data_IF_365120031392
#
_entry.id   IF_365120031392
#
_cell.length_a   1.000
_cell.length_b   1.000
_cell.length_c   1.000
_cell.angle_alpha   90.00
_cell.angle_beta   90.00
_cell.angle_gamma   90.00
#
_symmetry.space_group_name_H-M   'P 1'
#
loop_
_entity.id
_entity.type
_entity.pdbx_description
1 polymer ?
#
# COMPACT_ATOMS: atom_id res chain seq x y z
N UNK A 1 2.79 25.41 1.87
CA UNK A 1 2.94 24.14 1.71
C UNK A 1 2.55 23.22 3.00
N UNK A 2 3.38 24.66 4.37
CA UNK A 2 2.54 24.05 5.74
C UNK A 2 1.55 23.74 5.49
N UNK A 3 0.70 24.48 5.21
CA UNK A 3 -1.16 24.35 5.57
C UNK A 3 -1.03 23.11 5.22
N UNK A 4 -1.28 22.75 4.03
CA UNK A 4 -1.43 21.38 3.32
C UNK A 4 -1.02 20.22 3.81
N UNK A 5 -0.14 20.44 4.28
CA UNK A 5 0.90 19.11 5.57
C UNK A 5 0.02 19.00 6.60
N UNK A 6 -0.23 20.39 6.64
CA UNK A 6 -1.22 20.12 8.37
C UNK A 6 -2.68 19.27 7.89
N UNK A 7 -3.36 19.75 7.17
CA UNK A 7 -4.10 19.28 6.51
C UNK A 7 -4.56 18.25 5.95
N UNK A 8 -3.50 17.31 5.42
CA UNK A 8 -3.32 16.16 5.42
C UNK A 8 -3.53 15.36 6.48
N UNK A 9 -2.45 15.70 7.72
CA UNK A 9 -2.12 15.06 8.96
C UNK A 9 -3.10 14.73 9.61
N UNK A 10 -4.87 15.53 9.51
CA UNK A 10 -5.55 15.27 9.83
C UNK A 10 -6.21 14.36 10.13
N UNK A 11 -5.49 13.75 9.06
CA UNK A 11 -6.37 12.70 8.82
C UNK A 11 -6.85 11.65 9.79
N UNK A 12 -7.25 10.59 10.32
CA UNK A 12 -7.27 9.92 11.63
C UNK A 12 -6.43 8.81 11.54
N UNK A 13 -6.18 8.28 10.28
CA UNK A 13 -5.20 6.86 10.53
C UNK A 13 -3.79 7.43 10.11
N UNK A 14 -3.51 8.49 10.04
CA UNK A 14 -2.15 9.35 11.00
C UNK A 14 -1.47 9.40 11.66
N UNK A 15 -0.26 8.84 12.15
CA UNK A 15 0.25 9.35 13.40
C UNK A 15 1.20 9.20 13.66
N UNK A 16 2.28 8.75 15.07
CA UNK A 16 3.48 8.55 14.82
C UNK A 16 4.12 7.19 15.75
N UNK A 17 5.17 6.71 15.53
CA UNK A 17 5.55 5.61 16.09
C UNK A 17 5.38 4.66 15.17
N UNK A 18 5.00 4.50 14.53
CA UNK A 18 4.39 3.67 13.77
C UNK A 18 3.50 2.33 14.51
N UNK A 19 2.14 3.47 15.15
CA UNK A 19 1.06 2.80 15.98
C UNK A 19 -0.36 3.32 14.98
N UNK A 20 0.03 3.90 14.12
CA UNK A 20 -1.13 4.32 13.55
C UNK A 20 -1.11 3.79 11.87
N UNK A 21 -1.93 3.44 10.98
CA UNK A 21 -1.50 3.03 9.75
C UNK A 21 -1.08 3.73 8.66
N UNK A 22 -0.79 4.54 8.94
CA UNK A 22 0.18 6.08 7.98
C UNK A 22 0.64 6.39 8.98
N UNK A 23 2.08 7.40 8.57
CA UNK A 23 2.63 8.12 9.38
C UNK A 23 2.31 9.55 8.86
N UNK A 24 2.68 10.73 10.17
CA UNK A 24 2.60 11.86 9.98
C UNK A 24 3.44 12.30 8.98
N UNK A 25 3.36 13.35 7.62
CA UNK A 25 3.91 13.89 7.11
C UNK A 25 4.74 14.82 7.92
N UNK A 26 6.49 15.14 7.44
CA UNK A 26 7.01 15.95 8.36
C UNK A 26 7.11 16.99 6.69
N UNK A 27 7.94 18.38 7.24
CA UNK A 27 8.23 19.34 6.93
C UNK A 27 10.39 19.54 7.19
N UNK A 28 10.58 18.49 7.42
CA UNK A 28 11.93 18.63 8.09
C UNK A 28 12.93 18.80 6.69
N UNK A 29 14.20 18.83 6.83
CA UNK A 29 15.22 19.10 6.13
C UNK A 29 15.03 18.57 5.07
N UNK A 30 14.92 16.85 4.78
CA UNK A 30 14.69 16.18 3.47
C UNK A 30 13.51 16.93 2.74
N UNK A 31 12.47 16.98 3.33
CA UNK A 31 11.32 17.60 2.72
C UNK A 31 11.59 18.67 2.24
N UNK A 32 11.87 19.26 2.94
CA UNK A 32 12.95 21.27 2.21
C UNK A 32 13.86 21.05 1.33
N UNK A 33 15.15 19.97 1.00
CA UNK A 33 15.20 20.01 0.23
C UNK A 33 14.98 19.72 -1.00
N UNK A 34 13.44 18.35 -0.97
CA UNK A 34 12.66 18.02 -2.36
C UNK A 34 11.88 19.12 -2.74
N UNK A 35 11.64 20.22 -1.72
CA UNK A 35 10.86 21.43 -2.16
C UNK A 35 11.76 22.04 -2.76
N UNK A 36 12.56 22.16 -2.69
CA UNK A 36 13.88 23.20 -3.04
C UNK A 36 14.04 22.53 -4.61
N UNK A 37 14.13 21.73 -5.18
CA UNK A 37 14.92 20.89 -6.23
C UNK A 37 13.62 21.44 -7.38
N UNK A 38 12.08 21.31 -6.89
CA UNK A 38 10.79 22.08 -7.34
C UNK A 38 10.78 22.98 -7.46
N UNK A 39 11.96 24.25 -6.99
CA UNK A 39 11.68 25.50 -7.21
C UNK A 39 10.65 26.38 -6.47
N UNK A 40 10.41 25.15 -4.82
CA UNK A 40 9.62 25.54 -3.84
C UNK A 40 9.94 25.59 -2.23
N UNK A 41 9.28 26.30 -1.74
CA UNK A 41 9.45 26.38 0.03
C UNK A 41 8.23 25.91 0.64
N UNK A 42 8.72 25.82 2.01
CA UNK A 42 7.54 25.46 2.82
C UNK A 42 6.41 26.60 2.87
N UNK A 43 6.57 27.79 2.16
CA UNK A 43 5.80 28.95 2.03
C UNK A 43 5.31 29.32 0.90
N UNK A 44 5.75 28.30 0.12
CA UNK A 44 4.90 28.51 -1.45
C UNK A 44 3.85 27.97 -1.45
N UNK A 45 2.75 28.55 -2.26
CA UNK A 45 1.97 28.15 -2.35
C UNK A 45 1.62 27.12 -4.16
N UNK A 46 1.38 26.07 -3.66
CA UNK A 46 1.26 24.86 -5.05
C UNK A 46 0.18 25.87 -6.25
N UNK A 47 0.51 25.73 -7.58
CA UNK A 47 -0.95 25.98 -8.00
C UNK A 47 -2.15 25.10 -7.95
N UNK A 48 -3.28 25.62 -8.18
CA UNK A 48 -4.67 24.66 -8.22
C UNK A 48 -3.68 23.25 -8.93
N UNK A 49 -4.69 21.77 -8.59
CA UNK A 49 -4.07 20.47 -8.76
C UNK A 49 -2.72 20.25 -9.28
N UNK A 50 -1.60 20.95 -8.76
CA UNK A 50 0.14 20.88 -8.72
C UNK A 50 0.13 19.70 -7.79
N UNK A 51 0.38 18.92 -8.44
CA UNK A 51 1.20 17.75 -7.15
C UNK A 51 2.68 18.47 -7.17
N UNK A 52 3.11 18.39 -5.75
CA UNK A 52 4.34 18.26 -5.04
C UNK A 52 4.97 17.18 -4.30
N UNK A 53 5.44 16.50 -4.67
CA UNK A 53 6.55 15.62 -4.02
C UNK A 53 7.63 15.79 -2.45
N UNK A 54 7.41 15.92 -1.57
CA UNK A 54 7.91 15.88 -0.45
C UNK A 54 9.50 14.70 -0.17
N UNK A 55 9.00 13.79 -0.79
CA UNK A 55 9.82 12.44 -0.93
C UNK A 55 10.26 12.07 -2.07
N UNK A 56 11.28 11.46 -2.29
CA UNK A 56 11.82 10.92 -3.50
C UNK A 56 11.15 8.96 -3.59
N UNK A 57 11.38 8.32 -2.38
CA UNK A 57 10.62 7.06 -2.21
C UNK A 57 9.30 7.27 -1.43
N UNK A 58 8.15 6.61 -1.73
CA UNK A 58 6.88 6.47 -1.66
C UNK A 58 6.67 5.56 -0.27
N UNK A 59 7.18 5.54 1.04
CA UNK A 59 7.14 5.31 1.93
C UNK A 59 5.94 5.47 3.07
N UNK A 60 5.50 4.37 3.77
CA UNK A 60 4.34 4.77 4.40
C UNK A 60 5.16 5.50 5.95
N UNK A 61 6.22 4.67 6.07
CA UNK A 61 7.07 5.12 6.97
C UNK A 61 7.78 6.51 7.40
N UNK A 62 7.74 7.77 5.94
CA UNK A 62 8.31 8.97 5.57
C UNK A 62 6.81 9.49 5.33
N UNK A 63 5.68 9.10 5.45
CA UNK A 63 4.18 9.81 5.33
C UNK A 63 3.74 9.45 3.85
N UNK A 64 4.18 8.46 3.39
CA UNK A 64 3.61 8.08 2.08
C UNK A 64 2.12 7.53 2.25
N UNK A 65 1.58 7.90 1.18
CA UNK A 65 0.23 6.86 0.88
C UNK A 65 0.02 5.92 0.34
N UNK A 66 -0.39 4.75 1.00
CA UNK A 66 -1.27 3.70 0.74
C UNK A 66 -2.07 3.69 -0.47
N UNK A 67 -2.48 2.49 -1.32
CA UNK A 67 -3.46 2.79 -2.07
C UNK A 67 -3.73 1.15 -2.39
N UNK A 68 -5.14 1.07 -2.21
CA UNK A 68 -5.57 -0.39 -2.61
C UNK A 68 -5.95 -0.23 -4.25
N UNK A 69 -5.23 -1.43 -4.89
CA UNK A 69 -5.48 -1.44 -6.34
C UNK A 69 -5.73 -2.51 -6.91
N UNK A 70 -6.27 -3.30 -6.11
CA UNK A 70 -6.26 -4.48 -6.14
C UNK A 70 -7.48 -5.22 -7.10
N UNK A 71 -8.52 -4.23 -7.79
CA UNK A 71 -9.48 -4.72 -8.27
C UNK A 71 -8.97 -3.88 -9.89
N UNK A 72 -8.37 -2.80 -9.96
CA UNK A 72 -7.40 -2.21 -11.35
C UNK A 72 -6.20 -3.23 -11.78
N UNK A 73 -5.91 -4.50 -10.98
CA UNK A 73 -5.39 -5.57 -11.62
C UNK A 73 -6.02 -6.50 -12.15
N UNK A 74 -5.53 -6.90 -13.36
CA UNK A 74 -6.01 -8.12 -14.31
C UNK A 74 -5.29 -9.69 -12.70
N UNK A 75 -6.36 -10.24 -13.21
CA UNK A 75 -5.82 -11.68 -12.32
C UNK A 75 -4.43 -12.35 -12.69
N UNK A 76 -4.15 -12.18 -13.90
CA UNK A 76 -2.75 -13.10 -14.36
C UNK A 76 -1.89 -12.58 -13.61
N UNK A 77 -1.78 -10.94 -12.88
CA UNK A 77 -0.46 -10.94 -12.25
C UNK A 77 -0.99 -11.24 -10.79
N UNK A 78 -1.87 -11.72 -10.22
CA UNK A 78 -2.07 -11.63 -8.88
C UNK A 78 -1.98 -13.45 -8.83
N UNK A 79 -2.60 -14.35 -9.75
CA UNK A 79 -1.58 -15.69 -10.37
C UNK A 79 -0.47 -15.81 -10.07
N UNK A 80 0.29 -14.66 -11.08
CA UNK A 80 2.16 -14.82 -10.69
C UNK A 80 2.37 -14.23 -8.86
N UNK A 81 1.83 -13.91 -8.46
CA UNK A 81 2.06 -13.78 -6.99
C UNK A 81 1.97 -15.01 -6.18
N UNK A 82 0.42 -15.61 -6.34
CA UNK A 82 0.15 -17.05 -6.19
C UNK A 82 1.44 -17.76 -6.45
N UNK A 83 1.66 -18.04 -7.80
CA UNK A 83 2.47 -18.90 -8.24
C UNK A 83 4.28 -18.51 -7.66
N UNK A 84 4.45 -17.32 -7.51
CA UNK A 84 5.82 -16.95 -6.55
C UNK A 84 5.68 -18.13 -4.99
N UNK A 85 4.28 -17.00 -4.05
CA UNK A 85 4.24 -17.76 -3.13
C UNK A 85 4.23 -19.27 -2.85
N UNK A 86 3.67 -20.08 -3.94
CA UNK A 86 3.53 -21.71 -3.93
C UNK A 86 5.15 -22.05 -4.29
N UNK A 87 6.03 -21.50 -4.95
CA UNK A 87 7.55 -22.34 -5.68
C UNK A 87 8.36 -21.64 -3.98
N UNK A 88 8.12 -20.81 -3.22
CA UNK A 88 8.87 -20.14 -2.04
C UNK A 88 8.21 -21.70 -0.66
N UNK A 89 7.64 -22.45 -1.08
CA UNK A 89 6.61 -23.50 0.06
C UNK A 89 6.19 -22.60 0.98
N UNK A 90 5.56 -20.87 1.05
CA UNK A 90 5.02 -20.33 1.65
C UNK A 90 3.41 -20.53 2.21
N UNK A 91 2.81 -20.52 2.93
CA UNK A 91 1.47 -20.54 3.50
C UNK A 91 1.52 -19.16 3.12
N UNK A 92 1.85 -18.00 3.88
CA UNK A 92 1.51 -16.52 3.58
C UNK A 92 2.79 -15.99 3.30
N UNK A 93 2.84 -15.03 2.22
CA UNK A 93 3.47 -13.84 2.03
C UNK A 93 3.10 -12.86 1.28
N UNK A 94 4.07 -11.87 1.43
CA UNK A 94 3.66 -11.17 0.49
C UNK A 94 5.14 -10.69 -0.78
N UNK A 95 4.37 -10.80 -1.96
CA UNK A 95 4.96 -10.65 -3.10
C UNK A 95 4.88 -8.98 -3.76
N UNK A 96 6.32 -8.45 -3.54
CA UNK A 96 6.05 -7.11 -4.28
C UNK A 96 7.05 -6.95 -5.85
N UNK A 97 6.19 -6.60 -6.76
CA UNK A 97 6.32 -6.85 -7.87
C UNK A 97 6.56 -5.22 -8.51
N UNK A 98 7.82 -4.91 -9.67
CA UNK A 98 7.83 -3.87 -10.73
C UNK A 98 7.09 -4.27 -11.85
N UNK A 99 5.63 -3.50 -12.20
CA UNK A 99 4.80 -3.85 -12.97
C UNK A 99 5.28 -2.28 -13.86
N UNK A 100 6.26 -2.29 -15.15
CA UNK A 100 5.91 -0.86 -15.67
C UNK A 100 4.92 -0.65 -16.30
N UNK A 101 3.88 -1.41 -16.70
CA UNK A 101 2.04 -0.74 -16.94
C UNK A 101 1.10 -2.10 -16.67
N UNK A 102 0.72 -1.62 -15.72
CA UNK A 102 -0.54 -2.50 -15.40
C UNK A 102 -1.52 -2.89 -16.95
N UNK A 103 -1.38 -2.07 -17.85
CA UNK A 103 -2.20 -2.97 -18.97
C UNK A 103 -1.99 -3.84 -19.81
N UNK A 104 -0.67 -4.45 -19.68
CA UNK A 104 0.15 -5.09 -20.98
C UNK A 104 -0.50 -6.70 -19.58
N UNK A 105 -0.15 -7.19 -20.67
CA UNK A 105 -1.16 -8.89 -20.26
C UNK A 105 0.68 -9.88 -19.94
N UNK A 106 0.93 -10.36 -19.16
CA UNK A 106 1.87 -10.48 -18.23
C UNK A 106 2.22 -12.13 -18.99
N UNK A 107 1.38 -13.01 -19.54
CA UNK A 107 1.52 -14.04 -20.16
C UNK A 107 1.71 -13.63 -21.84
N UNK A 108 2.24 -12.65 -21.78
CA UNK A 108 2.34 -12.07 -23.27
C UNK A 108 3.42 -11.93 -23.82
N UNK A 109 4.45 -10.63 -22.41
CA UNK A 109 5.49 -10.00 -22.66
C UNK A 109 6.04 -10.39 -21.48
N UNK A 110 7.82 -10.94 -21.58
CA UNK A 110 8.68 -11.33 -20.40
C UNK A 110 8.87 -10.08 -19.51
N UNK A 111 8.55 -8.97 -20.31
CA UNK A 111 8.92 -7.33 -19.47
C UNK A 111 7.74 -6.87 -19.07
N UNK A 112 6.54 -7.77 -19.07
CA UNK A 112 5.11 -7.20 -18.18
C UNK A 112 5.94 -6.73 -16.52
N UNK A 113 6.61 -7.98 -16.04
CA UNK A 113 6.74 -7.59 -14.23
C UNK A 113 8.07 -8.11 -14.23
N UNK A 114 9.07 -7.56 -12.78
CA UNK A 114 10.02 -8.50 -12.34
C UNK A 114 9.31 -8.58 -10.93
N UNK A 115 9.93 -9.60 -10.22
CA UNK A 115 9.51 -9.89 -8.82
C UNK A 115 11.16 -9.54 -8.04
N UNK A 116 10.43 -8.69 -7.33
CA UNK A 116 11.81 -7.62 -6.54
C UNK A 116 11.88 -8.45 -5.09
N UNK A 117 11.17 -8.85 -4.48
CA UNK A 117 11.25 -8.79 -3.09
C UNK A 117 10.08 -10.50 -2.73
N UNK A 118 10.22 -10.76 -1.81
CA UNK A 118 9.23 -12.12 -1.14
C UNK A 118 9.24 -11.55 0.88
N UNK A 119 8.27 -11.18 1.13
CA UNK A 119 7.77 -11.15 2.84
C UNK A 119 7.03 -11.91 3.61
N UNK A 120 8.36 -12.98 3.92
CA UNK A 120 7.38 -13.66 4.61
C UNK A 120 6.43 -13.23 5.90
N UNK A 121 7.06 -12.36 6.40
CA UNK A 121 5.52 -11.75 7.31
C UNK A 121 5.15 -10.08 6.96
N UNK A 122 4.15 -10.07 6.02
CA UNK A 122 4.23 -8.98 4.92
C UNK A 122 2.90 -8.13 6.31
N UNK A 123 3.44 -6.54 6.06
CA UNK A 123 2.32 -5.65 7.13
C UNK A 123 1.19 -5.96 6.54
N UNK A 124 0.03 -6.52 7.26
CA UNK A 124 -0.91 -6.42 7.13
C UNK A 124 -2.09 -5.32 7.04
N UNK A 125 -1.90 -4.94 8.07
CA UNK A 125 -2.50 -3.49 8.44
C UNK A 125 -2.55 -2.55 7.28
N UNK A 126 -1.42 -2.32 6.03
CA UNK A 126 -1.55 -1.15 5.68
C UNK A 126 -2.87 -1.66 4.14
N UNK A 127 -2.97 -2.73 4.04
CA UNK A 127 -4.13 -3.60 3.05
C UNK A 127 -5.20 -3.52 4.27
N UNK A 128 -5.53 -3.45 5.11
CA UNK A 128 -6.90 -3.20 6.36
C UNK A 128 -7.35 -1.76 6.02
N UNK A 129 -6.52 -1.06 6.01
CA UNK A 129 -6.63 0.14 6.27
C UNK A 129 -5.92 1.43 5.31
N UNK A 130 -6.07 1.38 3.65
CA UNK A 130 -5.17 2.39 2.55
C UNK A 130 -5.80 3.81 3.07
N UNK A 131 -5.20 4.37 3.01
CA UNK A 131 -5.02 5.81 2.90
C UNK A 131 -6.16 6.12 1.54
N UNK A 132 -6.12 5.41 0.14
CA UNK A 132 -7.24 5.84 -0.75
C UNK A 132 -7.51 4.13 -1.27
N UNK A 133 -8.78 3.74 -1.56
CA UNK A 133 -9.38 2.52 -2.44
C UNK A 133 -10.12 1.36 -1.04
N UNK A 134 -10.22 0.69 -1.35
CA UNK A 134 -11.12 -0.51 -0.09
C UNK A 134 -10.27 -1.17 0.45
N UNK A 135 -10.16 -1.21 1.76
CA UNK A 135 -9.78 -1.93 2.90
C UNK A 135 -10.06 -3.44 2.79
N UNK A 136 -9.12 -4.66 2.22
CA UNK A 136 -8.96 -5.66 2.72
C UNK A 136 -8.62 -5.93 4.06
N UNK A 137 -9.47 -7.26 4.56
CA UNK A 137 -9.67 -7.46 6.15
C UNK A 137 -8.73 -8.86 5.78
N UNK A 138 -7.89 -8.66 5.90
CA UNK A 138 -7.03 -9.97 5.45
C UNK A 138 -6.40 -10.94 6.90
N UNK A 139 -6.47 -10.40 8.29
CA UNK A 139 -6.67 -11.21 9.08
C UNK A 139 -7.56 -12.21 9.29
N UNK A 140 -8.70 -11.97 8.62
CA UNK A 140 -9.79 -12.83 8.81
C UNK A 140 -9.57 -13.97 7.78
N UNK A 141 -9.12 -13.95 6.71
CA UNK A 141 -8.34 -14.91 5.71
C UNK A 141 -7.38 -15.62 6.74
N UNK A 142 -6.12 -15.14 7.29
CA UNK A 142 -5.55 -15.72 8.20
C UNK A 142 -5.88 -16.71 9.32
N UNK A 143 -7.00 -16.18 9.71
CA UNK A 143 -7.74 -16.64 11.14
C UNK A 143 -8.76 -18.08 10.27
N UNK A 144 -9.42 -18.18 9.52
CA UNK A 144 -10.04 -18.66 8.87
C UNK A 144 -9.16 -20.21 8.50
N UNK A 145 -8.30 -19.66 8.01
CA UNK A 145 -7.14 -21.10 7.33
C UNK A 145 -6.14 -21.17 8.59
N UNK A 146 -6.27 -20.96 9.78
CA UNK A 146 -5.69 -21.21 11.04
C UNK A 146 -6.60 -22.48 11.56
N UNK A 147 -7.84 -22.06 11.98
CA UNK A 147 -8.72 -22.82 12.75
C UNK A 147 -10.53 -22.92 11.80
N UNK A 148 -10.08 -23.70 10.89
CA UNK A 148 -11.00 -24.12 9.85
C UNK A 148 -12.86 -24.56 9.99
N UNK A 149 -12.00 -25.01 11.48
CA UNK A 149 -13.33 -26.02 12.26
C UNK A 149 -14.26 -24.74 12.81
N UNK A 150 -13.58 -23.77 13.17
CA UNK A 150 -14.69 -22.80 14.22
C UNK A 150 -15.32 -22.06 12.88
N UNK A 151 -15.15 -21.68 11.59
CA UNK A 151 -15.78 -21.48 10.81
C UNK A 151 -17.06 -22.55 9.89
N UNK A 152 -16.57 -23.94 10.38
CA UNK A 152 -17.97 -24.89 9.62
C UNK A 152 -18.70 -24.97 10.10
N UNK A 153 -18.65 -24.97 11.79
CA UNK A 153 -19.52 -25.02 13.03
C UNK A 153 -20.19 -23.47 13.21
N UNK A 154 -19.98 -22.55 12.42
CA UNK A 154 -20.84 -21.60 13.17
C UNK A 154 -21.15 -20.78 11.93
N UNK A 155 -22.47 -21.00 11.16
CA UNK A 155 -22.91 -20.30 10.37
C UNK A 155 -22.37 -19.16 10.00
N UNK A 156 -21.47 -18.14 10.16
CA UNK A 156 -21.19 -16.84 9.61
C UNK A 156 -21.89 -16.60 8.35
N UNK A 157 -22.97 -15.86 8.16
CA UNK A 157 -23.27 -15.52 7.30
C UNK A 157 -22.25 -14.73 6.15
N UNK A 158 -21.66 -15.18 5.11
CA UNK A 158 -20.90 -14.06 3.85
C UNK A 158 -21.36 -12.34 4.33
N UNK A 159 -22.80 -12.39 4.27
CA UNK A 159 -23.33 -11.38 4.16
C UNK A 159 -23.68 -9.92 5.14
N UNK A 160 -23.04 -10.34 6.44
CA UNK A 160 -22.65 -9.23 7.13
C UNK A 160 -21.55 -8.20 7.34
N UNK A 161 -20.83 -7.95 5.79
CA UNK A 161 -20.23 -7.14 5.19
C UNK A 161 -20.73 -5.73 4.95
#
# INVERSE_FOLDING_TARGET
>A
MTELVAQKNQDPLRGTNHRAPLELIQLGDLEQLMLKEQGLTIDSIPAKDQIVYLRENSNISTGGDSIDVTAEFSDLYKEIAVAAVTALGAKVSGIDLIIPDKEIDPSTDEKAYGIIEANFNPAMHMHVYPFSGTGRRLTLAVLKLLYPEVWALNHWNEEEK
#
